data_IF_790753046509
#
_entry.id   IF_790753046509
#
_cell.length_a   1.000
_cell.length_b   1.000
_cell.length_c   1.000
_cell.angle_alpha   90.00
_cell.angle_beta   90.00
_cell.angle_gamma   90.00
#
_symmetry.space_group_name_H-M   'P 1'
#
loop_
_entity.id
_entity.type
_entity.pdbx_description
1 polymer ?
#
# COMPACT_ATOMS: atom_id res chain seq x y z
N UNK A 1 -43.64 0.18 -21.84
CA UNK A 1 -42.23 1.05 -20.96
C UNK A 1 -41.56 0.39 -20.09
N UNK A 2 -40.56 0.34 -20.27
CA UNK A 2 -39.36 -0.37 -19.29
C UNK A 2 -39.27 0.60 -18.08
N UNK A 3 -39.69 0.03 -16.89
CA UNK A 3 -39.01 1.19 -15.85
C UNK A 3 -38.07 0.87 -15.02
N UNK A 4 -36.99 1.99 -15.39
CA UNK A 4 -36.04 1.72 -15.15
C UNK A 4 -35.66 2.95 -13.63
N UNK A 5 -35.33 1.09 -12.95
CA UNK A 5 -35.44 1.32 -11.43
C UNK A 5 -34.15 1.19 -11.14
N UNK A 6 -33.54 3.00 -10.98
CA UNK A 6 -32.47 3.37 -11.08
C UNK A 6 -32.45 2.74 -9.10
N UNK A 7 -31.43 1.51 -9.06
CA UNK A 7 -30.57 1.34 -8.12
C UNK A 7 -30.30 2.42 -7.05
N UNK A 8 -30.68 2.53 -6.10
CA UNK A 8 -29.66 3.87 -5.15
C UNK A 8 -28.25 3.86 -5.45
N UNK A 9 -27.46 4.23 -6.16
CA UNK A 9 -26.02 3.69 -5.91
C UNK A 9 -25.60 4.91 -4.54
N UNK A 10 -25.52 3.67 -3.77
CA UNK A 10 -24.94 4.14 -2.24
C UNK A 10 -23.74 3.79 -2.11
N UNK A 11 -23.12 5.41 -2.21
CA UNK A 11 -21.39 5.70 -1.99
C UNK A 11 -20.65 4.52 -1.82
N UNK A 12 -19.89 4.11 -2.48
CA UNK A 12 -18.83 2.84 -2.23
C UNK A 12 -18.43 2.99 -1.11
N UNK A 13 -18.06 4.07 -0.57
CA UNK A 13 -17.41 4.58 0.50
C UNK A 13 -18.00 3.79 2.16
N UNK A 14 -19.78 4.51 1.66
CA UNK A 14 -20.42 4.24 3.00
C UNK A 14 -20.73 2.53 3.27
N UNK A 15 -19.95 1.53 2.47
CA UNK A 15 -20.25 0.02 2.31
C UNK A 15 -19.17 0.04 2.63
N UNK A 16 -18.21 -0.02 3.33
CA UNK A 16 -16.68 -0.20 3.54
C UNK A 16 -16.30 0.41 4.85
N UNK A 17 -17.40 1.43 5.66
CA UNK A 17 -16.64 2.05 6.80
C UNK A 17 -17.01 0.56 7.67
N UNK A 18 -17.54 -0.52 7.98
CA UNK A 18 -18.44 -1.60 8.83
C UNK A 18 -16.74 -2.29 8.63
N UNK A 19 -15.98 -2.36 7.59
CA UNK A 19 -14.88 -3.33 7.25
C UNK A 19 -13.65 -2.92 8.34
N UNK A 20 -13.33 -0.94 8.21
CA UNK A 20 -12.51 -0.62 8.88
C UNK A 20 -12.85 -1.35 10.45
N UNK A 21 -14.00 -1.30 11.07
CA UNK A 21 -13.70 -2.19 12.53
C UNK A 21 -13.17 -3.30 12.56
N UNK A 22 -12.60 -4.11 11.18
CA UNK A 22 -11.80 -5.34 11.74
C UNK A 22 -10.47 -4.60 11.41
N UNK A 23 -9.98 -3.43 11.09
CA UNK A 23 -8.59 -2.44 10.97
C UNK A 23 -8.56 -2.34 13.01
N UNK A 24 -8.89 -1.71 12.93
CA UNK A 24 -9.10 -1.19 14.63
C UNK A 24 -8.07 -2.14 15.99
N UNK A 25 -8.02 -3.57 15.86
CA UNK A 25 -7.05 -4.46 16.19
C UNK A 25 -5.91 -4.35 16.23
N UNK A 26 -6.00 -3.81 14.76
CA UNK A 26 -4.40 -3.97 14.08
C UNK A 26 -3.41 -2.66 13.90
N UNK A 27 -4.15 -1.69 14.48
CA UNK A 27 -3.37 -0.46 14.47
C UNK A 27 -2.53 -0.08 14.63
N UNK A 28 -1.39 -1.08 15.77
CA UNK A 28 -0.01 -0.64 16.12
C UNK A 28 0.58 -1.25 14.35
N UNK A 29 0.21 -2.50 14.02
CA UNK A 29 0.32 -2.84 12.51
C UNK A 29 0.39 -2.06 11.75
N UNK A 30 -0.71 -1.17 11.17
CA UNK A 30 -0.56 -0.11 10.53
C UNK A 30 0.08 0.41 10.61
N UNK A 31 0.44 1.14 12.01
CA UNK A 31 1.39 2.64 12.03
C UNK A 31 3.17 2.07 11.48
N UNK A 32 3.05 0.76 12.23
CA UNK A 32 4.05 0.35 11.94
C UNK A 32 4.81 0.28 10.20
N UNK A 33 3.78 -0.87 9.23
CA UNK A 33 3.66 -0.56 7.90
C UNK A 33 3.66 1.00 7.19
N UNK A 34 2.83 1.83 7.87
CA UNK A 34 3.09 3.64 7.40
C UNK A 34 4.66 3.87 8.04
N UNK A 35 5.23 3.93 8.64
CA UNK A 35 6.32 4.13 9.25
C UNK A 35 7.24 3.79 8.37
N UNK A 36 7.33 2.18 7.92
CA UNK A 36 7.98 1.59 6.55
C UNK A 36 8.23 2.06 5.84
N UNK A 37 6.90 2.48 5.00
CA UNK A 37 6.41 3.11 3.74
C UNK A 37 7.07 4.62 3.78
N UNK A 38 6.92 5.38 5.12
CA UNK A 38 7.30 6.80 4.98
C UNK A 38 9.21 6.96 4.62
N UNK A 39 9.38 5.60 5.71
CA UNK A 39 10.97 6.01 5.21
C UNK A 39 11.74 4.99 4.34
N UNK A 40 10.85 4.14 3.24
CA UNK A 40 11.30 3.36 2.16
C UNK A 40 11.30 4.51 1.24
N UNK A 41 10.09 5.44 1.21
CA UNK A 41 9.79 6.55 0.42
C UNK A 41 10.88 7.58 0.13
N UNK A 42 11.26 7.82 1.26
CA UNK A 42 12.28 8.81 1.68
C UNK A 42 13.76 8.36 1.02
N UNK A 43 14.14 7.52 1.45
CA UNK A 43 15.01 6.28 0.88
C UNK A 43 15.26 6.55 -1.00
N UNK A 44 13.97 6.46 -1.45
CA UNK A 44 13.73 5.96 -2.82
C UNK A 44 13.95 7.38 -3.44
N UNK A 45 13.46 8.57 -2.89
CA UNK A 45 13.64 9.47 -3.50
C UNK A 45 15.35 10.15 -2.98
N UNK A 46 15.56 10.09 -2.21
CA UNK A 46 16.90 10.55 -1.81
C UNK A 46 18.42 9.34 -2.24
N UNK A 47 17.83 7.79 -3.49
CA UNK A 47 18.64 7.67 -4.02
C UNK A 47 18.97 8.50 -5.43
N UNK A 48 17.93 9.60 -5.96
CA UNK A 48 18.37 10.40 -6.64
C UNK A 48 19.19 11.48 -6.64
N UNK A 49 19.49 11.87 -5.29
CA UNK A 49 20.13 13.06 -4.98
C UNK A 49 21.70 11.96 -4.62
N UNK A 50 21.68 10.48 -4.46
CA UNK A 50 22.59 9.97 -3.82
C UNK A 50 23.54 9.50 -4.90
N UNK A 51 23.10 9.36 -6.17
CA UNK A 51 23.63 9.10 -7.10
C UNK A 51 24.12 10.70 -7.90
N UNK A 52 23.78 11.86 -7.93
CA UNK A 52 24.28 12.99 -7.85
C UNK A 52 25.44 13.20 -7.27
N UNK A 53 25.10 12.83 -5.69
CA UNK A 53 26.21 12.94 -4.88
C UNK A 53 27.95 12.31 -5.45
N UNK A 54 27.53 10.81 -5.78
CA UNK A 54 28.40 9.87 -6.20
C UNK A 54 29.36 10.52 -7.36
N UNK A 55 28.55 10.98 -8.87
CA UNK A 55 28.85 11.88 -9.49
C UNK A 55 29.50 12.89 -9.17
N UNK A 56 28.92 13.88 -8.26
CA UNK A 56 30.00 15.37 -8.00
C UNK A 56 30.85 15.16 -7.20
N UNK A 57 30.98 14.05 -6.05
CA UNK A 57 32.12 13.91 -5.33
C UNK A 57 32.89 12.25 -5.71
N UNK A 58 32.60 11.86 -6.06
CA UNK A 58 33.35 10.62 -6.80
C UNK A 58 34.18 10.81 -7.64
N UNK A 59 33.34 10.86 -8.40
CA UNK A 59 34.01 11.27 -10.41
C UNK A 59 34.86 11.92 -10.54
N UNK A 60 33.98 13.53 -10.33
CA UNK A 60 34.76 14.37 -10.33
C UNK A 60 35.72 15.54 -9.66
N UNK A 61 35.48 14.84 -7.98
CA UNK A 61 36.43 15.49 -7.25
C UNK A 61 37.80 14.73 -7.20
N UNK A 62 38.17 13.74 -8.02
CA UNK A 62 39.14 12.34 -8.26
C UNK A 62 40.01 11.76 -7.15
N UNK A 63 38.94 12.02 -6.38
CA UNK A 63 39.72 11.32 -4.67
C UNK A 63 39.40 9.78 -4.45
N UNK A 64 39.87 8.57 -4.65
CA UNK A 64 39.78 7.36 -4.59
C UNK A 64 38.69 6.67 -3.18
N UNK A 65 39.42 7.58 -1.88
CA UNK A 65 39.10 7.73 -0.31
C UNK A 65 36.94 8.29 -0.66
N UNK A 66 37.02 9.22 -1.29
CA UNK A 66 35.71 9.93 -1.34
C UNK A 66 34.65 9.15 -2.56
N UNK A 67 35.20 8.44 -3.23
CA UNK A 67 34.47 7.72 -4.20
C UNK A 67 34.17 6.02 -3.32
N UNK A 68 35.49 5.73 -3.03
CA UNK A 68 34.58 4.61 -1.99
C UNK A 68 33.72 4.98 -0.85
N UNK A 69 33.69 5.86 -0.26
CA UNK A 69 33.18 6.33 0.95
C UNK A 69 31.56 6.31 0.12
N UNK A 70 31.23 7.06 -0.95
CA UNK A 70 30.10 7.70 -1.47
C UNK A 70 29.57 6.02 -1.66
N UNK A 71 30.38 5.53 -2.55
CA UNK A 71 29.81 3.94 -2.99
C UNK A 71 29.28 2.97 -1.48
N UNK A 72 30.12 2.90 -0.86
CA UNK A 72 29.43 2.14 0.28
C UNK A 72 28.24 2.88 1.44
N UNK A 73 28.37 4.30 1.29
CA UNK A 73 27.10 5.24 1.26
C UNK A 73 26.09 4.53 0.90
N UNK A 74 25.77 4.51 -0.80
CA UNK A 74 25.35 4.51 -1.14
C UNK A 74 24.40 2.67 -1.19
N UNK A 75 25.54 2.10 -1.25
CA UNK A 75 25.01 0.34 -0.65
C UNK A 75 24.23 -0.02 0.96
N UNK A 76 24.93 1.07 1.75
CA UNK A 76 24.29 0.87 3.07
C UNK A 76 22.38 1.63 2.96
N UNK A 77 22.38 3.05 1.80
CA UNK A 77 21.11 3.35 1.55
C UNK A 77 20.46 2.30 1.13
N UNK A 78 21.01 1.64 -0.08
CA UNK A 78 19.70 0.46 -0.66
C UNK A 78 19.94 -0.89 0.12
N UNK A 79 20.64 -0.99 0.65
CA UNK A 79 20.42 -2.26 2.12
C UNK A 79 19.10 -1.75 2.98
N UNK A 80 19.67 -0.83 3.57
CA UNK A 80 17.97 -0.11 3.85
C UNK A 80 16.81 -0.25 3.34
N UNK A 81 16.41 0.89 2.04
CA UNK A 81 16.01 0.57 1.67
C UNK A 81 14.91 -1.04 1.20
N UNK A 82 15.81 -2.08 0.84
CA UNK A 82 15.37 -3.26 0.45
C UNK A 82 15.03 -4.04 2.08
N UNK A 83 15.78 -3.43 3.52
CA UNK A 83 15.15 -3.64 4.80
C UNK A 83 13.86 -3.42 5.08
N UNK A 84 13.36 -2.06 4.61
CA UNK A 84 12.48 -1.31 4.90
C UNK A 84 11.26 -1.91 3.86
N UNK A 85 11.79 -2.39 2.61
CA UNK A 85 10.50 -2.71 1.73
C UNK A 85 10.20 -3.69 2.16
N UNK A 86 11.18 -4.70 2.57
CA UNK A 86 10.47 -5.85 2.74
C UNK A 86 9.45 -6.20 4.08
N UNK A 87 9.96 -5.29 5.18
CA UNK A 87 8.95 -5.46 6.25
C UNK A 87 7.95 -3.98 5.88
N UNK A 88 7.83 -3.69 5.44
CA UNK A 88 6.71 -3.18 4.56
C UNK A 88 5.54 -4.11 3.92
N UNK A 89 6.32 -5.19 2.92
CA UNK A 89 5.75 -5.61 2.41
C UNK A 89 5.30 -7.31 3.27
N UNK A 90 5.52 -7.31 4.55
CA UNK A 90 5.49 -8.32 5.27
C UNK A 90 4.35 -8.22 5.95
N UNK A 91 4.37 -7.05 7.08
CA UNK A 91 3.62 -6.51 7.70
C UNK A 91 1.82 -6.25 7.11
N UNK A 92 1.98 -5.43 5.69
CA UNK A 92 0.83 -5.27 4.89
C UNK A 92 -0.01 -6.96 4.55
N UNK A 93 0.87 -7.57 3.85
CA UNK A 93 0.54 -9.26 3.62
C UNK A 93 0.00 -9.85 4.80
N UNK A 94 0.82 -9.60 5.69
CA UNK A 94 0.30 -10.33 7.01
C UNK A 94 -1.09 -9.69 7.54
N UNK A 95 -0.95 -8.38 7.76
CA UNK A 95 -2.49 -7.69 7.83
C UNK A 95 -3.45 -7.98 7.20
N UNK A 96 -3.45 -8.07 6.06
CA UNK A 96 -4.52 -8.55 5.08
C UNK A 96 -4.82 -9.93 4.64
N UNK A 97 -4.30 -10.60 5.33
CA UNK A 97 -4.65 -11.87 5.42
C UNK A 97 -5.44 -12.23 7.01
N UNK A 98 -4.53 -11.40 8.09
CA UNK A 98 -5.61 -11.82 9.54
C UNK A 98 -6.68 -10.64 9.49
N UNK A 99 -6.87 -9.26 8.88
CA UNK A 99 -8.09 -8.85 8.83
C UNK A 99 -9.22 -10.04 7.66
N UNK A 100 -8.90 -10.49 6.87
CA UNK A 100 -9.93 -11.48 6.24
C UNK A 100 -9.85 -12.69 6.42
N UNK A 101 -9.59 -13.52 7.74
CA UNK A 101 -9.49 -14.26 8.17
C UNK A 101 -10.47 -14.03 9.05
N UNK A 102 -10.26 -13.03 10.10
CA UNK A 102 -11.48 -12.18 11.01
C UNK A 102 -12.45 -12.54 10.29
N UNK A 103 -13.11 -11.27 9.16
CA UNK A 103 -14.06 -11.47 8.12
C UNK A 103 -14.37 -12.41 7.96
N UNK A 104 -13.69 -13.64 7.18
CA UNK A 104 -14.11 -14.69 7.07
C UNK A 104 -14.70 -15.86 8.06
N UNK A 105 -14.31 -15.02 9.46
CA UNK A 105 -15.14 -16.10 10.71
C UNK A 105 -16.41 -15.46 10.90
N UNK A 106 -16.57 -14.13 11.10
CA UNK A 106 -17.35 -12.98 11.19
C UNK A 106 -18.47 -13.33 10.36
N UNK A 107 -18.31 -13.70 9.37
CA UNK A 107 -19.69 -14.37 8.63
C UNK A 107 -19.97 -15.49 8.46
N UNK A 108 -18.87 -16.36 7.91
CA UNK A 108 -19.38 -17.74 8.65
C UNK A 108 -20.18 -17.85 9.74
N UNK A 109 -19.94 -17.21 11.12
CA UNK A 109 -20.72 -17.25 12.00
C UNK A 109 -21.81 -16.94 12.25
N UNK A 110 -22.13 -15.92 11.15
CA UNK A 110 -23.41 -15.07 11.05
C UNK A 110 -24.04 -16.15 9.75
N UNK A 111 -23.51 -16.93 9.11
CA UNK A 111 -24.46 -17.00 8.08
C UNK A 111 -25.22 -18.61 8.86
N UNK A 112 -24.08 -19.38 9.37
CA UNK A 112 -24.32 -20.66 10.43
C UNK A 112 -25.87 -20.68 10.93
N UNK A 113 -25.97 -19.38 11.39
CA UNK A 113 -27.29 -19.08 12.67
C UNK A 113 -28.07 -18.76 11.69
N UNK A 114 -28.21 -18.58 10.61
CA UNK A 114 -29.52 -17.78 9.72
C UNK A 114 -30.50 -19.27 9.41
N UNK A 115 -32.06 -18.56 9.69
CA UNK A 115 -33.11 -18.97 9.47
C UNK A 115 -32.80 -19.79 7.83
N UNK A 116 -33.38 -21.46 8.00
CA UNK A 116 -33.63 -22.19 7.18
C UNK A 116 -34.09 -21.29 5.80
N UNK A 117 -35.28 -20.59 5.72
CA UNK A 117 -35.52 -20.26 4.45
C UNK A 117 -34.57 -19.38 3.24
N UNK A 118 -33.34 -18.98 4.43
CA UNK A 118 -32.15 -18.30 3.29
C UNK A 118 -31.85 -19.06 2.56
N UNK A 119 -31.80 -20.71 3.07
CA UNK A 119 -30.86 -21.29 2.47
C UNK A 119 -31.71 -22.41 1.06
N UNK A 120 -33.45 -21.65 1.07
CA UNK A 120 -34.05 -22.41 0.21
C UNK A 120 -33.69 -21.17 -0.92
N UNK A 121 -33.57 -19.67 -0.98
CA UNK A 121 -33.44 -18.52 -1.78
C UNK A 121 -31.70 -18.95 -2.04
N UNK A 122 -31.02 -18.84 -1.15
CA UNK A 122 -29.74 -18.80 -1.62
C UNK A 122 -28.78 -20.36 -1.78
N UNK A 123 -27.74 -20.17 -3.10
CA UNK A 123 -27.75 -21.43 -2.85
C UNK A 123 -26.32 -21.66 -2.29
N UNK A 124 -26.01 -22.39 -1.29
CA UNK A 124 -24.72 -23.08 -0.48
C UNK A 124 -23.37 -22.31 -0.96
N UNK A 125 -23.11 -22.85 -2.50
CA UNK A 125 -21.97 -22.77 -3.55
C UNK A 125 -22.16 -21.59 -3.41
N UNK A 126 -22.79 -20.55 -3.86
CA UNK A 126 -23.28 -18.92 -4.05
C UNK A 126 -22.54 -18.41 -2.92
N UNK A 127 -23.16 -18.62 -1.48
CA UNK A 127 -22.59 -18.35 -0.53
C UNK A 127 -20.81 -18.56 -0.26
N UNK A 128 -20.58 -19.76 -0.49
CA UNK A 128 -19.23 -19.78 -0.31
C UNK A 128 -18.32 -18.96 -1.45
N UNK A 129 -18.64 -18.66 -2.63
CA UNK A 129 -18.31 -17.97 -3.93
C UNK A 129 -17.62 -16.52 -3.02
N UNK A 130 -18.97 -16.02 -2.88
CA UNK A 130 -18.75 -15.15 -2.43
C UNK A 130 -18.22 -14.58 -1.21
N UNK A 131 -17.65 -16.08 0.18
CA UNK A 131 -17.07 -15.87 1.01
C UNK A 131 -15.87 -15.72 0.75
N UNK A 132 -15.46 -16.74 -0.68
CA UNK A 132 -13.63 -16.43 -0.80
C UNK A 132 -13.52 -15.56 -1.59
N UNK A 133 -14.34 -14.99 -2.98
CA UNK A 133 -13.77 -14.39 -3.73
C UNK A 133 -13.78 -13.01 -3.15
N UNK A 134 -15.37 -11.98 -2.46
CA UNK A 134 -15.54 -11.43 -2.13
C UNK A 134 -14.70 -11.14 -1.10
N UNK A 135 -14.17 -11.74 -0.09
CA UNK A 135 -12.87 -11.41 0.67
C UNK A 135 -11.83 -11.61 0.58
N UNK A 136 -11.66 -12.64 -0.91
CA UNK A 136 -9.87 -12.03 -1.58
C UNK A 136 -9.62 -10.81 -2.17
N UNK A 137 -11.30 -9.90 -2.50
CA UNK A 137 -10.91 -8.85 -2.84
C UNK A 137 -10.41 -8.04 -1.58
N UNK A 138 -10.95 -8.22 -0.39
CA UNK A 138 -10.71 -7.21 0.39
C UNK A 138 -9.21 -7.49 0.86
N UNK A 139 -8.81 -8.26 1.19
CA UNK A 139 -7.77 -8.96 1.01
C UNK A 139 -6.45 -8.32 0.46
N UNK A 140 -6.53 -8.20 -0.73
CA UNK A 140 -5.95 -7.40 -1.69
C UNK A 140 -5.60 -6.09 -1.55
N UNK A 141 -6.43 -5.54 -1.17
CA UNK A 141 -6.84 -3.53 -0.92
C UNK A 141 -6.21 -3.63 0.64
N UNK A 142 -6.17 -4.75 2.02
CA UNK A 142 -5.59 -4.27 2.66
C UNK A 142 -4.36 -4.67 2.71
N UNK A 143 -4.16 -6.13 1.92
CA UNK A 143 -2.71 -6.28 2.03
C UNK A 143 -1.43 -5.57 0.98
N UNK A 144 -1.99 -5.55 -0.12
CA UNK A 144 -0.93 -4.66 -0.51
C UNK A 144 -1.81 -3.20 -1.95
N UNK A 145 -2.68 -2.93 -1.99
CA UNK A 145 -3.47 -2.15 -2.56
C UNK A 145 -3.48 -0.73 -2.20
N UNK A 146 -3.94 -0.95 -0.93
CA UNK A 146 -3.67 0.70 -0.37
C UNK A 146 -2.39 1.18 0.08
N UNK A 147 -1.22 0.40 0.36
CA UNK A 147 0.34 0.83 0.63
C UNK A 147 0.49 0.96 -0.75
N UNK A 148 0.33 0.21 -1.84
CA UNK A 148 0.74 1.06 -2.99
C UNK A 148 0.41 2.06 -3.54
N UNK A 149 -0.98 2.37 -3.46
CA UNK A 149 -1.44 3.56 -3.54
C UNK A 149 -0.74 5.01 -2.98
N UNK A 150 -0.55 4.66 -1.75
CA UNK A 150 -0.07 5.64 -0.39
C UNK A 150 1.38 5.94 -0.79
N UNK A 151 2.29 4.63 -1.60
CA UNK A 151 3.61 4.32 -1.65
C UNK A 151 4.03 5.79 -3.19
N UNK A 152 3.12 5.87 -3.82
CA UNK A 152 2.74 5.95 -5.30
C UNK A 152 2.43 7.46 -5.12
N UNK A 153 1.36 7.96 -3.95
CA UNK A 153 1.22 9.55 -3.70
C UNK A 153 2.49 10.10 -3.41
N UNK A 154 3.34 9.08 -1.93
CA UNK A 154 3.93 9.72 -1.34
C UNK A 154 5.45 10.09 -2.92
N UNK A 155 5.79 9.27 -3.22
CA UNK A 155 6.85 9.39 -4.51
C UNK A 155 6.74 10.44 -5.46
N UNK A 156 5.00 10.15 -5.78
CA UNK A 156 4.56 11.38 -6.95
C UNK A 156 4.76 12.95 -6.33
N UNK A 157 4.57 13.14 -5.28
CA UNK A 157 4.29 14.13 -4.42
C UNK A 157 5.91 14.64 -4.15
N UNK A 158 6.43 13.94 -3.79
CA UNK A 158 7.99 13.93 -2.90
C UNK A 158 8.60 14.47 -3.95
N UNK A 159 8.66 13.26 -5.26
CA UNK A 159 9.69 13.55 -6.86
C UNK A 159 9.43 14.65 -7.53
N UNK A 160 8.23 15.34 -7.23
CA UNK A 160 7.57 16.60 -7.82
C UNK A 160 8.15 18.25 -6.99
N UNK A 161 7.96 17.68 -5.65
CA UNK A 161 9.00 19.17 -5.00
C UNK A 161 10.36 18.46 -5.22
N UNK A 162 11.17 17.61 -5.30
CA UNK A 162 12.27 17.32 -5.59
C UNK A 162 12.83 18.02 -6.87
N UNK A 163 11.78 18.25 -7.88
CA UNK A 163 12.20 18.49 -9.23
C UNK A 163 12.50 20.10 -9.26
N UNK A 164 11.39 20.47 -8.81
CA UNK A 164 10.78 21.99 -8.62
C UNK A 164 12.11 22.60 -7.80
N UNK A 165 12.63 22.50 -6.37
CA UNK A 165 13.38 22.53 -5.70
C UNK A 165 14.95 22.51 -6.74
N UNK A 166 15.13 21.85 -7.54
CA UNK A 166 16.27 21.24 -8.07
C UNK A 166 16.47 22.03 -9.37
N UNK A 167 15.64 22.38 -9.96
CA UNK A 167 15.56 23.60 -11.44
C UNK A 167 13.78 23.35 -11.96
N UNK A 168 13.24 24.81 -11.31
CA UNK A 168 12.00 25.38 -11.44
C UNK A 168 11.84 25.40 -13.02
N UNK A 169 13.04 26.08 -13.47
CA UNK A 169 12.85 26.17 -15.31
C UNK A 169 12.97 24.96 -16.30
N UNK A 170 13.49 24.20 -15.86
CA UNK A 170 13.43 22.54 -16.42
C UNK A 170 12.35 21.70 -16.08
N UNK A 171 11.92 22.09 -14.72
CA UNK A 171 10.03 21.28 -14.19
C UNK A 171 9.20 21.70 -15.11
N UNK A 172 8.94 22.97 -15.64
CA UNK A 172 7.86 23.72 -15.76
C UNK A 172 8.00 23.09 -17.47
N UNK A 173 9.19 22.57 -18.04
CA UNK A 173 9.37 22.43 -19.24
C UNK A 173 8.95 20.85 -19.94
N UNK A 174 8.76 19.82 -18.78
CA UNK A 174 8.61 18.44 -18.97
C UNK A 174 7.39 18.16 -18.15
N UNK A 175 6.89 19.04 -17.07
CA UNK A 175 5.76 19.12 -16.62
C UNK A 175 4.58 19.64 -17.59
#
# INVERSE_FOLDING_TARGET
>A
MEANTKKPQVSAYKSLRPVFRFLKPYKAMVAFALLALIITAGISLSLGQGVKLVIDNGFIAGSEAQLKASIFTMLGLVCLMAIGTFTRFYLMSWLGERVVADLRKAVFTHVVNMHPSYFEENRSGEIMSRLTSDTALLQSIFGSSFSMALRSMLTFSGGLIMLIITNAKLSFFVL
#
